data_IF_582204335856
#
_entry.id   IF_582204335856
#
_cell.length_a   1.000
_cell.length_b   1.000
_cell.length_c   1.000
_cell.angle_alpha   90.00
_cell.angle_beta   90.00
_cell.angle_gamma   90.00
#
_symmetry.space_group_name_H-M   'P 1'
#
loop_
_entity.id
_entity.type
_entity.pdbx_description
1 polymer ?
#
# COMPACT_ATOMS: atom_id res chain seq x y z
N UNK A 1 16.78 -16.05 6.85
CA UNK A 1 15.19 -15.54 6.88
C UNK A 1 14.73 -17.40 6.97
N UNK A 2 13.46 -17.55 7.26
CA UNK A 2 13.35 -18.62 7.53
C UNK A 2 11.81 -19.36 6.64
N UNK A 3 11.66 -20.23 6.04
CA UNK A 3 10.60 -20.41 5.07
C UNK A 3 9.76 -21.60 6.57
N UNK A 4 8.80 -20.80 7.13
CA UNK A 4 7.87 -22.13 7.42
C UNK A 4 6.14 -21.90 7.12
N UNK A 5 6.08 -23.26 6.51
CA UNK A 5 4.83 -23.87 6.18
C UNK A 5 3.66 -23.40 7.43
N UNK A 6 2.68 -22.88 7.28
CA UNK A 6 1.61 -22.18 7.77
C UNK A 6 0.66 -23.17 9.12
N UNK A 7 1.09 -24.18 8.53
CA UNK A 7 0.08 -25.31 9.65
C UNK A 7 1.36 -25.99 10.52
N UNK A 8 2.41 -25.04 10.11
CA UNK A 8 3.15 -25.36 11.39
C UNK A 8 2.92 -25.49 12.81
N UNK A 9 2.86 -26.85 13.81
CA UNK A 9 2.96 -26.96 15.01
C UNK A 9 3.76 -25.50 16.03
N UNK A 10 2.82 -24.83 16.59
CA UNK A 10 3.33 -23.77 17.55
C UNK A 10 3.15 -22.19 16.64
N UNK A 11 2.53 -22.67 15.69
CA UNK A 11 1.86 -21.09 14.76
C UNK A 11 0.61 -20.78 15.61
N UNK A 12 0.43 -19.74 15.59
CA UNK A 12 -0.86 -18.77 15.97
C UNK A 12 -1.20 -18.13 15.22
N UNK A 13 -2.30 -18.06 14.25
CA UNK A 13 -2.90 -17.20 13.60
C UNK A 13 -3.86 -16.17 14.82
N UNK A 14 -3.41 -14.70 14.78
CA UNK A 14 -4.26 -13.82 15.22
C UNK A 14 -5.54 -13.46 14.84
N UNK A 15 -6.10 -12.72 15.12
CA UNK A 15 -7.48 -12.03 14.85
C UNK A 15 -7.40 -11.30 13.55
N UNK A 16 -8.18 -10.92 12.70
CA UNK A 16 -8.12 -9.29 11.27
C UNK A 16 -7.81 -8.31 12.26
N UNK A 17 -6.61 -7.76 11.94
CA UNK A 17 -6.69 -5.60 12.73
C UNK A 17 -7.42 -5.39 11.61
N UNK A 18 -7.84 -4.64 12.49
CA UNK A 18 -8.64 -3.06 12.36
C UNK A 18 -8.33 -2.25 11.75
N UNK A 19 -7.64 -2.09 10.42
CA UNK A 19 -6.95 -0.79 10.08
C UNK A 19 -8.17 -0.03 9.73
N UNK A 20 -7.40 1.55 9.64
CA UNK A 20 -8.00 2.61 9.12
C UNK A 20 -8.74 2.75 7.86
N UNK A 21 -7.41 1.78 6.84
CA UNK A 21 -7.73 1.75 5.40
C UNK A 21 -7.47 0.54 5.18
N UNK A 22 -7.39 0.23 3.81
CA UNK A 22 -7.19 -0.75 3.13
C UNK A 22 -7.66 -2.31 3.45
N UNK A 23 -8.89 -2.08 4.04
CA UNK A 23 -10.06 -3.10 5.15
C UNK A 23 -9.64 -4.50 4.28
N UNK A 24 -9.65 -4.37 2.97
CA UNK A 24 -9.69 -5.86 1.96
C UNK A 24 -8.30 -7.25 2.62
N UNK A 25 -7.37 -6.29 2.72
CA UNK A 25 -6.05 -7.13 3.20
C UNK A 25 -6.23 -7.32 4.59
N UNK A 26 -5.64 -9.07 4.65
CA UNK A 26 -5.63 -9.94 5.44
C UNK A 26 -4.68 -9.82 6.42
N UNK A 27 -4.45 -9.00 7.25
CA UNK A 27 -3.66 -8.29 8.21
C UNK A 27 -3.53 -8.37 9.67
N UNK A 28 -3.33 -9.66 10.22
CA UNK A 28 -2.69 -9.90 11.24
C UNK A 28 -1.38 -10.47 11.98
N UNK A 29 -1.29 -10.30 13.27
CA UNK A 29 -0.42 -10.57 14.38
C UNK A 29 0.14 -12.47 14.23
N UNK A 30 1.38 -12.71 13.78
CA UNK A 30 1.33 -14.20 13.61
C UNK A 30 2.29 -14.48 14.93
N UNK A 31 1.80 -15.58 15.81
CA UNK A 31 2.89 -15.82 16.81
C UNK A 31 3.69 -17.07 16.44
N UNK A 32 4.87 -17.43 16.44
CA UNK A 32 6.05 -18.27 17.17
C UNK A 32 5.92 -18.73 18.16
N UNK A 33 4.97 -19.61 18.93
CA UNK A 33 5.79 -20.63 19.83
C UNK A 33 6.28 -21.99 20.21
N UNK A 34 7.85 -22.34 20.50
CA UNK A 34 8.07 -23.49 20.03
C UNK A 34 8.15 -23.74 18.49
N UNK A 35 8.34 -23.32 17.60
CA UNK A 35 7.83 -23.29 16.27
C UNK A 35 9.59 -24.47 15.82
N UNK A 36 9.47 -25.90 15.40
CA UNK A 36 10.36 -26.40 14.76
C UNK A 36 10.53 -25.52 13.45
N UNK A 37 11.97 -25.48 12.95
CA UNK A 37 12.22 -25.22 11.60
C UNK A 37 13.22 -25.87 10.91
N UNK A 38 12.94 -26.55 9.72
CA UNK A 38 13.99 -27.56 9.48
C UNK A 38 15.29 -27.50 9.11
N UNK A 39 16.58 -27.59 8.92
CA UNK A 39 17.76 -27.32 8.84
C UNK A 39 17.65 -26.35 7.37
N UNK A 40 17.11 -26.86 6.26
CA UNK A 40 16.92 -26.43 4.84
C UNK A 40 15.98 -25.80 4.61
N UNK A 41 15.33 -25.24 5.29
CA UNK A 41 14.59 -23.97 5.40
C UNK A 41 15.12 -22.63 6.00
N UNK A 42 16.27 -22.50 6.18
CA UNK A 42 16.84 -21.10 6.26
C UNK A 42 17.74 -20.44 5.05
N UNK A 43 16.61 -20.17 5.14
CA UNK A 43 16.91 -19.34 3.72
C UNK A 43 18.03 -18.55 3.58
N UNK A 44 18.85 -18.90 2.62
CA UNK A 44 20.71 -18.27 2.34
C UNK A 44 20.90 -18.01 3.27
N UNK A 45 21.01 -19.31 4.33
CA UNK A 45 22.11 -19.33 5.26
C UNK A 45 22.19 -18.54 6.78
N UNK A 46 22.42 -18.48 7.90
CA UNK A 46 23.19 -17.17 9.20
C UNK A 46 23.35 -16.29 8.36
N UNK A 47 22.80 -15.30 9.31
CA UNK A 47 23.14 -14.00 9.10
C UNK A 47 23.18 -13.12 7.64
N UNK A 48 22.04 -13.62 6.68
CA UNK A 48 22.08 -12.88 5.29
C UNK A 48 20.64 -12.31 5.50
N UNK A 49 19.88 -12.62 6.46
CA UNK A 49 18.77 -12.04 6.53
C UNK A 49 18.52 -10.60 6.02
N UNK A 50 19.41 -9.64 6.24
CA UNK A 50 19.53 -8.30 6.26
C UNK A 50 19.91 -8.05 4.75
N UNK A 51 20.52 -8.50 3.98
CA UNK A 51 20.93 -8.66 2.09
C UNK A 51 19.48 -8.75 1.78
N UNK A 52 18.85 -10.06 2.09
CA UNK A 52 17.71 -11.07 1.16
C UNK A 52 16.46 -9.93 1.01
N UNK A 53 16.00 -9.18 2.63
CA UNK A 53 14.93 -8.10 3.03
C UNK A 53 15.51 -6.96 2.03
N UNK A 54 16.38 -6.01 1.77
CA UNK A 54 17.09 -5.48 1.03
C UNK A 54 16.61 -5.59 -0.35
N UNK A 55 16.92 -6.58 -1.03
CA UNK A 55 17.01 -7.03 -2.33
C UNK A 55 15.24 -7.33 -2.71
N UNK A 56 14.74 -7.34 -1.37
CA UNK A 56 13.33 -7.78 -1.64
C UNK A 56 12.61 -6.27 -1.41
N UNK A 57 13.05 -5.11 -1.20
CA UNK A 57 12.43 -3.78 -0.46
C UNK A 57 12.62 -2.93 -2.00
N UNK A 58 14.11 -3.81 -2.79
CA UNK A 58 14.56 -2.79 -4.00
C UNK A 58 13.71 -2.90 -5.35
N UNK A 59 13.20 -4.22 -4.88
CA UNK A 59 12.68 -4.85 -6.19
C UNK A 59 10.72 -4.42 -5.92
N UNK A 60 9.92 -4.79 -4.90
CA UNK A 60 9.03 -3.98 -3.99
C UNK A 60 8.30 -2.41 -3.81
N UNK A 61 9.44 -1.64 -3.73
CA UNK A 61 9.59 -0.24 -3.45
C UNK A 61 8.90 0.34 -5.45
N UNK A 62 9.65 -0.27 -6.17
CA UNK A 62 8.46 0.42 -7.74
C UNK A 62 7.18 -0.16 -7.39
N UNK A 63 6.83 -0.93 -7.24
CA UNK A 63 5.62 -1.21 -7.54
C UNK A 63 4.83 -0.42 -6.69
N UNK A 64 5.07 -0.08 -5.09
CA UNK A 64 4.43 0.81 -4.19
C UNK A 64 4.53 2.16 -4.93
N UNK A 65 5.31 2.48 -5.52
CA UNK A 65 5.30 3.70 -6.19
C UNK A 65 3.90 3.81 -7.59
N UNK A 66 4.13 3.08 -8.04
CA UNK A 66 3.47 2.78 -9.14
C UNK A 66 1.81 3.03 -8.72
N UNK A 67 1.83 1.70 -7.56
CA UNK A 67 0.27 1.94 -7.31
C UNK A 67 -0.38 3.11 -6.53
N UNK A 68 0.54 4.20 -5.70
CA UNK A 68 0.40 5.18 -5.27
C UNK A 68 0.01 6.01 -6.67
N UNK A 69 0.49 6.45 -7.85
CA UNK A 69 0.56 7.20 -9.05
C UNK A 69 -0.83 6.43 -9.13
N UNK A 70 -1.26 5.76 -9.45
CA UNK A 70 -2.55 5.22 -9.99
C UNK A 70 -4.07 5.68 -9.06
N UNK A 71 -3.34 5.36 -7.90
CA UNK A 71 -4.47 5.97 -6.96
C UNK A 71 -4.85 7.15 -7.08
N UNK A 72 -3.70 8.29 -7.00
CA UNK A 72 -3.41 9.56 -7.58
C UNK A 72 -4.16 10.20 -8.51
N UNK A 73 -4.04 9.12 -9.94
CA UNK A 73 -4.67 9.57 -11.02
C UNK A 73 -6.12 9.50 -10.83
N UNK A 74 -6.85 8.33 -10.00
CA UNK A 74 -8.33 8.09 -9.63
C UNK A 74 -8.49 9.19 -9.08
N UNK A 75 -7.66 9.41 -7.76
CA UNK A 75 -8.28 10.82 -6.93
C UNK A 75 -8.53 11.91 -8.14
N UNK A 76 -7.59 12.31 -8.88
CA UNK A 76 -7.58 13.06 -10.30
C UNK A 76 -8.82 13.40 -10.46
N UNK A 77 -9.55 12.31 -10.98
CA UNK A 77 -10.22 11.80 -11.81
C UNK A 77 -11.64 11.91 -10.84
N UNK A 78 -12.06 11.67 -9.54
CA UNK A 78 -13.22 11.64 -9.06
C UNK A 78 -13.09 13.26 -9.03
N UNK A 79 -12.17 13.77 -8.56
CA UNK A 79 -12.34 15.34 -7.93
C UNK A 79 -12.48 16.18 -9.32
N UNK A 80 -12.12 15.58 -10.48
CA UNK A 80 -12.20 16.68 -11.48
C UNK A 80 -13.94 16.44 -11.98
N UNK A 81 -14.13 15.43 -11.83
CA UNK A 81 -15.25 14.57 -12.18
C UNK A 81 -16.59 15.90 -11.56
N UNK A 82 -16.09 15.40 -9.95
CA UNK A 82 -17.15 16.19 -8.90
C UNK A 82 -17.44 17.70 -9.41
N UNK A 83 -16.29 18.35 -9.20
CA UNK A 83 -15.67 19.71 -9.61
C UNK A 83 -16.72 20.09 -11.06
N UNK A 84 -17.21 19.73 -12.24
CA UNK A 84 -17.98 19.86 -12.95
C UNK A 84 -19.24 19.61 -12.58
N UNK A 85 -19.91 19.14 -11.60
CA UNK A 85 -21.00 18.25 -11.29
C UNK A 85 -21.67 19.63 -9.85
N UNK A 86 -20.78 19.56 -9.30
CA UNK A 86 -21.32 20.23 -7.89
C UNK A 86 -21.20 22.04 -8.49
N UNK A 87 -22.47 22.20 -7.56
CA UNK A 87 -22.77 23.82 -7.82
C UNK A 87 -22.37 24.25 -6.42
N UNK A 88 -22.01 25.50 -6.44
CA UNK A 88 -22.22 26.69 -5.54
C UNK A 88 -21.97 28.24 -5.70
N UNK A 89 -22.50 29.13 -4.96
CA UNK A 89 -22.80 30.45 -5.48
C UNK A 89 -23.29 30.85 -6.97
N UNK A 90 -23.88 29.67 -7.61
CA UNK A 90 -24.99 29.76 -8.94
C UNK A 90 -24.08 29.50 -9.90
N UNK A 91 -23.00 28.76 -9.45
CA UNK A 91 -21.93 28.18 -10.93
C UNK A 91 -21.11 26.59 -10.42
N UNK A 92 -21.10 25.71 -11.37
CA UNK A 92 -20.14 24.66 -11.26
C UNK A 92 -18.77 25.34 -10.19
N UNK A 93 -18.68 24.69 -9.14
CA UNK A 93 -17.20 24.95 -8.31
C UNK A 93 -16.20 25.26 -9.09
N UNK A 94 -16.03 23.70 -10.54
CA UNK A 94 -14.60 23.79 -11.51
C UNK A 94 -14.41 25.72 -11.45
N UNK A 95 -15.47 26.68 -11.91
CA UNK A 95 -14.68 27.71 -12.15
C UNK A 95 -14.74 28.57 -11.12
N UNK A 96 -14.75 28.40 -9.65
CA UNK A 96 -14.09 28.99 -8.54
C UNK A 96 -12.40 28.95 -8.94
N UNK A 97 -11.55 29.96 -9.09
CA UNK A 97 -10.38 29.89 -9.28
C UNK A 97 -9.54 29.00 -8.54
N UNK A 98 -9.74 28.92 -6.85
CA UNK A 98 -8.70 28.28 -5.87
C UNK A 98 -9.18 26.36 -6.59
N UNK A 99 -10.11 26.33 -6.47
CA UNK A 99 -10.40 24.83 -6.86
C UNK A 99 -9.82 24.44 -8.35
N UNK A 100 -10.00 25.21 -9.69
CA UNK A 100 -8.94 24.81 -10.28
C UNK A 100 -7.27 24.62 -10.48
N UNK A 101 -7.18 25.76 -9.32
CA UNK A 101 -5.62 25.75 -9.07
C UNK A 101 -5.31 24.39 -8.36
N UNK A 102 -6.25 24.01 -7.37
CA UNK A 102 -6.04 23.14 -6.81
C UNK A 102 -6.17 21.66 -7.71
N UNK A 103 -7.08 21.36 -8.53
CA UNK A 103 -6.65 20.21 -9.72
C UNK A 103 -6.13 20.44 -10.21
N UNK A 104 -5.20 21.21 -11.15
CA UNK A 104 -4.14 21.77 -11.60
C UNK A 104 -2.99 21.22 -11.05
N UNK A 105 -2.99 21.58 -9.84
CA UNK A 105 -1.55 21.44 -8.77
C UNK A 105 -1.38 19.59 -8.79
N UNK A 106 -2.68 18.77 -8.66
CA UNK A 106 -3.34 17.57 -8.16
C UNK A 106 -2.56 16.98 -9.97
N UNK A 107 -2.55 17.44 -11.10
CA UNK A 107 -2.47 17.17 -11.83
C UNK A 107 -0.86 16.63 -12.66
N UNK A 108 -0.16 18.26 -12.37
CA UNK A 108 1.38 18.62 -12.02
C UNK A 108 1.84 17.06 -11.52
N UNK A 109 1.48 16.82 -10.29
CA UNK A 109 1.82 16.08 -9.48
C UNK A 109 1.90 14.67 -9.48
N UNK A 110 0.58 14.08 -10.18
CA UNK A 110 0.33 12.78 -10.86
C UNK A 110 1.43 12.91 -12.26
N UNK A 111 1.43 13.87 -13.13
CA UNK A 111 2.51 13.25 -14.33
C UNK A 111 3.79 13.39 -14.09
N UNK A 112 4.22 13.97 -13.05
CA UNK A 112 5.57 14.32 -12.55
C UNK A 112 6.26 13.36 -11.63
N UNK A 113 5.48 12.63 -10.92
CA UNK A 113 5.84 11.52 -10.06
C UNK A 113 6.20 10.19 -10.63
#
# INVERSE_FOLDING_TARGET
>A
GFIVERETPGIKIGRKELNMGQRASDTRGITFEDVRVPKENVLRGEGAGFLVTMQTFDRTRPLVAAGAVGLAKRALNEALKYSLEREAFGVPIIQHQAITCMIANMAIGVETA
#
